data_IF_272296453912
#
_entry.id   IF_272296453912
#
_cell.length_a   1.000
_cell.length_b   1.000
_cell.length_c   1.000
_cell.angle_alpha   90.00
_cell.angle_beta   90.00
_cell.angle_gamma   90.00
#
_symmetry.space_group_name_H-M   'P 1'
#
loop_
_entity.id
_entity.type
_entity.pdbx_description
1 polymer ?
#
# COMPACT_ATOMS: atom_id res chain seq x y z
N UNK A 1 -1.17 5.10 38.68
CA UNK A 1 -0.18 5.55 38.62
C UNK A 1 0.26 5.20 36.76
N UNK A 2 0.82 5.81 35.96
CA UNK A 2 0.42 6.03 34.47
C UNK A 2 1.57 4.53 34.02
N UNK A 3 0.09 3.66 33.43
CA UNK A 3 0.85 2.15 32.86
C UNK A 3 1.55 3.34 31.24
N UNK A 4 2.88 3.43 31.32
CA UNK A 4 3.66 4.02 30.02
C UNK A 4 3.21 2.98 28.59
N UNK A 5 2.19 3.48 28.00
CA UNK A 5 2.09 3.02 26.32
C UNK A 5 3.70 2.98 25.64
N UNK A 6 4.65 2.00 26.15
CA UNK A 6 5.69 2.00 25.11
C UNK A 6 5.24 1.06 23.83
N UNK A 7 5.28 2.56 23.01
CA UNK A 7 4.89 2.53 21.37
C UNK A 7 6.32 1.94 21.42
N UNK A 8 6.14 0.58 20.46
CA UNK A 8 6.71 -0.43 20.25
C UNK A 8 7.15 0.37 18.93
N UNK A 9 8.20 1.04 18.37
CA UNK A 9 9.30 0.77 17.26
C UNK A 9 8.50 0.18 15.90
N UNK A 10 7.51 -0.04 15.79
CA UNK A 10 6.84 -1.01 14.20
C UNK A 10 6.84 0.43 13.56
N UNK A 11 8.31 0.49 13.59
CA UNK A 11 8.44 0.96 12.25
C UNK A 11 7.13 2.10 11.50
N UNK A 12 8.58 3.02 10.96
CA UNK A 12 7.18 3.73 9.99
C UNK A 12 6.99 3.43 8.70
N UNK A 13 6.64 1.91 8.30
CA UNK A 13 6.05 1.48 7.12
C UNK A 13 4.84 2.77 7.40
N UNK A 14 5.18 3.44 6.04
CA UNK A 14 4.28 4.47 5.64
C UNK A 14 2.93 3.62 5.66
N UNK A 15 1.69 4.46 6.16
CA UNK A 15 0.18 3.37 6.58
C UNK A 15 -0.45 3.13 5.22
N UNK A 16 -0.02 2.16 4.78
CA UNK A 16 -0.81 1.53 3.62
C UNK A 16 -1.76 1.11 3.61
N UNK A 17 -3.21 2.39 3.66
CA UNK A 17 -4.37 1.75 3.66
C UNK A 17 -4.77 1.16 2.58
N UNK A 18 -6.20 0.22 3.14
CA UNK A 18 -6.32 -0.11 1.49
C UNK A 18 -7.04 1.05 0.58
N UNK A 19 -7.35 1.72 0.96
CA UNK A 19 -7.60 3.09 0.21
C UNK A 19 -6.88 4.10 -0.61
N UNK A 20 -5.15 3.84 0.04
CA UNK A 20 -3.99 4.30 -0.91
C UNK A 20 -4.04 3.57 -1.99
N UNK A 21 -4.44 1.78 -2.02
CA UNK A 21 -4.41 0.68 -2.50
C UNK A 21 -5.02 1.14 -3.93
N UNK A 22 -6.17 1.27 -3.55
CA UNK A 22 -8.01 1.46 -4.33
C UNK A 22 -7.44 2.87 -5.11
N UNK A 23 -6.68 3.80 -4.69
CA UNK A 23 -7.09 5.37 -5.44
C UNK A 23 -6.00 4.86 -6.44
N UNK A 24 -4.75 4.30 -5.99
CA UNK A 24 -3.58 4.34 -7.26
C UNK A 24 -4.04 3.24 -8.28
N UNK A 25 -4.72 1.90 -7.64
CA UNK A 25 -5.15 1.44 -8.61
C UNK A 25 -6.46 1.84 -9.44
N UNK A 26 -7.07 2.92 -8.99
CA UNK A 26 -7.71 3.50 -9.95
C UNK A 26 -7.06 4.54 -10.94
N UNK A 27 -6.16 4.82 -10.44
CA UNK A 27 -5.70 6.12 -11.52
C UNK A 27 -4.75 5.05 -12.08
N UNK A 28 -3.99 3.82 -12.06
CA UNK A 28 -3.55 3.14 -12.85
C UNK A 28 -4.33 2.84 -14.09
N UNK A 29 -5.73 2.45 -13.92
CA UNK A 29 -6.20 1.73 -15.10
C UNK A 29 -6.95 2.69 -15.65
N UNK A 30 -7.46 3.73 -15.03
CA UNK A 30 -7.64 5.40 -16.19
C UNK A 30 -6.39 5.64 -17.35
N UNK A 31 -4.94 5.31 -16.69
CA UNK A 31 -4.35 6.11 -17.51
C UNK A 31 -3.77 4.89 -18.38
N UNK A 32 -3.89 3.45 -18.25
CA UNK A 32 -2.95 2.17 -19.12
C UNK A 32 -4.14 1.08 -19.53
N UNK A 33 -5.70 1.23 -19.18
CA UNK A 33 -6.72 0.65 -19.21
C UNK A 33 -6.92 -0.58 -18.40
N UNK A 34 -7.67 -1.59 -18.59
CA UNK A 34 -7.56 -2.16 -18.11
C UNK A 34 -6.66 -3.79 -18.02
N UNK A 35 -6.62 -4.08 -19.01
CA UNK A 35 -6.06 -5.39 -19.52
C UNK A 35 -3.95 -5.31 -19.34
N UNK A 36 -3.74 -3.88 -19.09
CA UNK A 36 -1.87 -3.78 -19.37
C UNK A 36 -1.75 -3.75 -17.77
N UNK A 37 -2.64 -3.36 -16.74
CA UNK A 37 -2.56 -2.93 -15.42
C UNK A 37 -1.81 -4.13 -14.71
N UNK A 38 -1.20 -4.46 -14.00
CA UNK A 38 -0.35 -5.97 -13.20
C UNK A 38 -0.14 -5.43 -11.96
N UNK A 39 -0.27 -6.53 -11.11
CA UNK A 39 -0.04 -6.28 -9.51
C UNK A 39 1.68 -5.82 -9.47
N UNK A 40 2.62 -6.19 -10.37
CA UNK A 40 3.59 -5.00 -10.56
C UNK A 40 3.88 -3.94 -10.31
N UNK A 41 3.15 -3.46 -11.21
CA UNK A 41 2.89 -2.08 -11.45
C UNK A 41 2.72 -1.03 -10.64
N UNK A 42 1.51 -2.12 -9.44
CA UNK A 42 0.46 -1.29 -9.22
C UNK A 42 1.70 -1.29 -7.77
N UNK A 43 2.39 -2.46 -7.33
CA UNK A 43 3.57 -2.60 -6.51
C UNK A 43 4.67 -1.18 -6.39
N UNK A 44 4.83 -1.39 -7.54
CA UNK A 44 6.69 -0.38 -7.91
C UNK A 44 5.63 1.14 -7.53
N UNK A 45 4.51 1.04 -8.19
CA UNK A 45 3.85 2.83 -7.85
C UNK A 45 3.99 2.94 -6.79
N UNK A 46 3.46 2.22 -6.10
CA UNK A 46 2.86 2.05 -3.69
C UNK A 46 4.32 2.42 -3.65
N UNK A 47 5.55 1.81 -4.39
CA UNK A 47 6.87 1.55 -3.33
C UNK A 47 7.02 0.24 -2.50
N UNK A 48 5.72 -0.69 -2.54
CA UNK A 48 5.97 -1.93 -1.83
C UNK A 48 6.25 -2.70 -2.09
N UNK A 49 6.30 -4.33 -1.41
CA UNK A 49 6.84 -5.61 -2.45
C UNK A 49 4.94 -5.69 -2.61
N UNK A 50 4.95 -6.80 -3.61
CA UNK A 50 3.59 -7.30 -4.24
C UNK A 50 3.16 -8.13 -3.24
N UNK A 51 4.25 -8.90 -1.76
CA UNK A 51 3.53 -9.19 -0.70
C UNK A 51 3.15 -8.53 0.39
N UNK A 52 3.52 -6.91 0.15
CA UNK A 52 2.86 -6.24 0.85
C UNK A 52 1.47 -6.06 0.43
N UNK A 53 1.33 -6.23 -0.53
CA UNK A 53 0.12 -5.43 -1.24
C UNK A 53 -0.85 -6.51 -1.53
N UNK A 54 -0.25 -7.70 -1.55
CA UNK A 54 -1.90 -9.03 -1.13
C UNK A 54 -2.07 -9.71 0.40
N UNK A 55 -0.92 -8.95 1.31
CA UNK A 55 -1.28 -9.07 3.00
C UNK A 55 -2.44 -7.74 3.25
N UNK A 56 -3.21 -6.84 2.04
CA UNK A 56 -4.45 -6.21 2.67
C UNK A 56 -5.34 -6.30 2.03
#
# INVERSE_FOLDING_TARGET
MKHATKSRPRDRKADFSRQRIVEAARAHFFSHGFRSVTMDDLAEELGISKKTLYAH
#
